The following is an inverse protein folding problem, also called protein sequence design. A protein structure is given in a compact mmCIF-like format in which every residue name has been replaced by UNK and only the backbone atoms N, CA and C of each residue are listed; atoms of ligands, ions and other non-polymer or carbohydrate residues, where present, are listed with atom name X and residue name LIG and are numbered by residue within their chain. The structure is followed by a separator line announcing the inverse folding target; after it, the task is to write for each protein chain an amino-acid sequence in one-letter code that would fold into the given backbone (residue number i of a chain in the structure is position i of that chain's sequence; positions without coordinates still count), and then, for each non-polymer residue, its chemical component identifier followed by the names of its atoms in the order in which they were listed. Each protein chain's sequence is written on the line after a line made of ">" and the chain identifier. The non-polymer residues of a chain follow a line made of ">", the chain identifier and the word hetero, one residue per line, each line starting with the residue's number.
data_IF_047042010327
#
_entry.id   IF_047042010327
#
_cell.length_a   1.000
_cell.length_b   1.000
_cell.length_c   1.000
_cell.angle_alpha   90.00
_cell.angle_beta   90.00
_cell.angle_gamma   90.00
#
_symmetry.space_group_name_H-M   'P 1'
#
loop_
_entity.id
_entity.type
_entity.pdbx_description
1 polymer ?
#
# COMPACT_ATOMS: atom_id res chain seq x y z
N UNK A 1 -9.24 9.27 16.88
CA UNK A 1 -9.61 10.16 15.85
C UNK A 1 -8.84 11.01 14.99
N UNK A 2 -8.85 10.76 14.01
CA UNK A 2 -7.98 12.02 13.20
C UNK A 2 -8.89 14.15 13.63
N UNK A 3 -7.86 14.89 14.47
CA UNK A 3 -8.58 16.18 14.99
C UNK A 3 -8.16 16.90 14.28
N UNK A 4 -6.90 16.66 13.48
CA UNK A 4 -6.34 18.40 12.99
C UNK A 4 -5.61 17.79 11.61
N UNK A 5 -5.22 18.51 10.47
CA UNK A 5 -4.42 18.47 9.48
C UNK A 5 -2.81 18.05 9.91
N UNK A 6 -2.39 18.46 10.68
CA UNK A 6 -1.24 18.10 11.01
C UNK A 6 -1.22 15.97 11.08
N UNK A 7 -1.47 15.33 11.98
CA UNK A 7 -2.09 14.14 12.33
C UNK A 7 -2.36 13.81 10.77
N UNK A 8 -3.35 14.13 10.48
CA UNK A 8 -3.63 13.29 9.08
C UNK A 8 -2.54 13.23 8.24
N UNK A 9 -1.43 14.12 7.95
CA UNK A 9 -0.38 14.34 7.16
C UNK A 9 0.27 13.32 7.61
N UNK A 10 0.67 12.93 9.89
CA UNK A 10 1.73 12.20 9.65
C UNK A 10 1.43 10.76 9.49
N UNK A 11 -0.35 10.69 9.16
CA UNK A 11 -0.31 9.31 9.08
C UNK A 11 -0.51 8.90 7.59
N UNK A 12 -0.74 9.78 6.47
CA UNK A 12 -0.64 9.86 4.94
C UNK A 12 1.02 9.07 4.63
N UNK A 13 2.15 10.21 5.59
CA UNK A 13 3.21 9.42 4.76
C UNK A 13 3.80 8.70 5.71
N UNK A 14 3.18 8.07 6.00
CA UNK A 14 3.35 6.44 6.94
C UNK A 14 2.80 5.13 5.80
N UNK A 15 1.62 5.63 5.58
CA UNK A 15 1.00 4.77 4.52
C UNK A 15 1.70 4.84 3.09
N UNK A 16 1.99 6.34 2.71
CA UNK A 16 2.35 6.42 1.62
C UNK A 16 3.83 5.63 1.33
N UNK A 17 4.37 6.05 2.74
CA UNK A 17 6.74 4.96 2.61
C UNK A 17 6.23 3.80 2.73
N UNK A 18 5.19 3.14 3.28
CA UNK A 18 5.12 1.43 3.86
C UNK A 18 4.15 1.38 2.47
N UNK A 19 3.55 2.04 2.12
CA UNK A 19 3.09 1.49 0.07
C UNK A 19 3.93 0.92 -0.74
N UNK A 20 4.52 2.37 -1.17
CA UNK A 20 6.15 2.46 -1.93
C UNK A 20 7.45 1.75 -1.96
N UNK A 21 7.39 0.76 -0.71
CA UNK A 21 8.66 -0.14 0.04
C UNK A 21 7.74 -1.05 -0.46
N UNK A 22 6.51 -1.72 0.33
CA UNK A 22 5.91 -2.88 -0.43
C UNK A 22 5.77 -3.04 -1.75
N UNK A 23 5.34 -2.06 -2.35
CA UNK A 23 5.27 -2.42 -3.55
C UNK A 23 6.68 -2.55 -4.66
N UNK A 24 7.69 -1.75 -4.12
CA UNK A 24 9.32 -2.12 -4.79
C UNK A 24 8.92 -3.62 -4.43
N UNK A 25 8.98 -4.10 -3.21
CA UNK A 25 9.87 -5.45 -2.85
C UNK A 25 8.72 -6.46 -3.50
N UNK A 26 7.39 -6.10 -3.92
CA UNK A 26 6.63 -7.28 -4.70
C UNK A 26 6.71 -6.83 -6.24
N UNK A 27 7.25 -5.56 -6.37
CA UNK A 27 7.69 -5.78 -8.26
C UNK A 27 8.80 -6.41 -8.38
N UNK A 28 10.07 -6.62 -7.18
CA UNK A 28 11.25 -7.52 -7.13
C UNK A 28 10.96 -9.16 -7.66
N UNK A 29 9.78 -9.03 -6.75
CA UNK A 29 9.78 -10.75 -6.69
C UNK A 29 8.37 -10.96 -7.38
N UNK A 30 7.87 -10.30 -8.45
CA UNK A 30 7.22 -10.82 -9.37
C UNK A 30 8.36 -10.57 -10.70
N UNK A 31 9.63 -10.15 -11.10
CA UNK A 31 10.16 -9.96 -11.48
C UNK A 31 10.94 -11.53 -11.76
N UNK A 32 11.10 -11.44 -10.47
CA UNK A 32 12.11 -12.62 -10.04
C UNK A 32 11.52 -14.17 -10.63
N UNK A 33 10.09 -14.03 -10.35
CA UNK A 33 9.13 -15.28 -10.31
C UNK A 33 8.79 -15.42 -12.21
N UNK A 34 9.33 -13.88 -12.99
CA UNK A 34 9.21 -13.92 -14.42
C UNK A 34 7.76 -13.73 -14.81
N UNK A 35 7.37 -13.11 -13.92
CA UNK A 35 5.76 -12.29 -14.15
C UNK A 35 6.15 -10.73 -14.48
N UNK A 36 6.35 -10.39 -15.62
CA UNK A 36 6.99 -8.86 -16.26
C UNK A 36 5.82 -8.10 -15.80
N UNK A 37 4.48 -8.34 -16.36
CA UNK A 37 3.60 -7.65 -16.57
C UNK A 37 2.42 -7.02 -15.01
N UNK A 38 2.82 -8.35 -14.10
CA UNK A 38 2.77 -7.76 -12.36
C UNK A 38 3.80 -6.69 -12.32
N UNK A 39 5.22 -7.42 -12.32
CA UNK A 39 6.18 -6.31 -11.65
C UNK A 39 6.45 -5.21 -12.17
N UNK A 40 5.51 -5.09 -13.55
CA UNK A 40 5.81 -3.55 -13.72
C UNK A 40 4.58 -2.55 -13.58
N UNK A 41 3.49 -3.25 -13.42
CA UNK A 41 2.60 -2.79 -12.30
C UNK A 41 3.19 -2.05 -10.93
N UNK A 42 3.51 -3.24 -10.25
CA UNK A 42 4.04 -2.78 -8.91
C UNK A 42 5.09 -1.88 -9.10
N UNK A 43 6.02 -1.71 -9.95
CA UNK A 43 6.77 -0.82 -10.26
C UNK A 43 6.26 0.27 -10.22
N UNK A 44 5.22 0.50 -11.58
CA UNK A 44 4.88 1.60 -11.27
C UNK A 44 3.77 2.22 -10.09
N UNK A 45 3.63 1.18 -9.33
CA UNK A 45 2.36 1.86 -7.94
C UNK A 45 4.03 2.36 -6.95
N UNK A 46 4.89 1.75 -7.14
CA UNK A 46 6.04 1.82 -5.97
C UNK A 46 6.28 3.57 -6.61
N UNK A 47 6.28 3.55 -7.47
CA UNK A 47 6.69 5.08 -8.24
C UNK A 47 5.88 6.11 -7.58
N UNK A 48 4.53 6.01 -8.24
CA UNK A 48 3.57 6.61 -7.80
C UNK A 48 3.67 7.68 -6.26
N UNK A 49 3.35 6.03 -5.43
CA UNK A 49 3.27 6.08 -3.64
C UNK A 49 4.82 7.02 -3.40
N UNK A 50 5.78 6.27 -4.00
CA UNK A 50 7.21 7.62 -3.65
C UNK A 50 7.09 8.84 -4.19
N UNK A 51 6.18 9.19 -5.36
CA UNK A 51 5.75 10.68 -5.83
C UNK A 51 4.80 11.36 -5.18
N UNK A 52 3.63 10.68 -4.25
CA UNK A 52 2.92 11.12 -3.04
C UNK A 52 3.32 11.35 -2.26
N UNK A 53 4.61 10.84 -1.47
CA UNK A 53 5.34 10.37 -0.25
C UNK A 53 6.17 12.13 -0.09
N UNK A 54 6.69 12.28 -1.54
CA UNK A 54 7.90 12.78 -1.52
C UNK A 54 7.05 14.80 -1.19
N UNK A 55 5.62 14.57 -2.36
CA UNK A 55 4.94 15.73 -2.55
C UNK A 55 4.18 16.10 -0.74
N UNK A 56 3.53 15.29 -0.02
CA UNK A 56 3.35 15.61 1.39
C UNK A 56 4.30 15.69 2.63
N UNK A 57 5.62 15.53 2.27
CA UNK A 57 6.59 15.80 2.71
C UNK A 57 7.01 17.52 2.51
N UNK A 58 7.33 17.69 1.22
CA UNK A 58 7.18 19.29 0.74
C UNK A 58 6.07 20.13 1.23
N UNK A 59 4.81 19.38 1.06
CA UNK A 59 3.74 20.37 2.22
C UNK A 59 3.84 20.04 3.72
N UNK A 60 4.92 19.63 4.63
CA UNK A 60 4.93 19.53 5.50
C UNK A 60 6.40 20.20 6.39
N UNK A 61 7.20 20.71 5.05
CA UNK A 61 8.22 21.08 5.33
C UNK A 61 8.22 22.46 5.95
N UNK A 62 8.48 22.51 7.46
CA UNK A 62 8.69 23.45 8.69
C UNK A 62 7.34 23.16 9.39
N UNK A 63 6.62 22.19 9.34
CA UNK A 63 5.41 22.06 10.08
C UNK A 63 5.69 20.75 11.33
N UNK A 64 5.39 21.39 12.50
CA UNK A 64 5.65 20.66 13.35
C UNK A 64 4.82 19.34 13.43
N UNK A 65 4.89 18.07 13.05
CA UNK A 65 4.33 16.86 13.16
C UNK A 65 3.78 15.74 14.29
N UNK A 66 2.69 15.77 14.87
CA UNK A 66 3.15 15.05 15.74
C UNK A 66 3.66 13.43 15.57
N UNK A 67 4.44 12.66 16.49
CA UNK A 67 4.74 11.50 16.50
C UNK A 67 3.71 10.63 16.12
N UNK A 68 3.73 9.44 15.44
CA UNK A 68 3.17 7.87 15.52
C UNK A 68 3.77 7.25 16.87
N UNK A 69 3.07 6.70 17.85
CA UNK A 69 2.69 5.85 18.71
C UNK A 69 3.49 4.06 18.44
N UNK A 70 3.14 4.00 17.40
CA UNK A 70 3.57 2.74 17.05
C UNK A 70 4.39 2.68 15.43
N UNK A 71 4.61 0.78 15.03
CA UNK A 71 5.07 0.85 14.07
C UNK A 71 3.82 0.81 13.39
N UNK A 72 3.96 1.73 11.95
CA UNK A 72 2.78 1.46 11.34
C UNK A 72 2.94 0.63 10.59
N UNK A 73 2.15 -0.48 10.42
CA UNK A 73 1.98 -1.87 9.53
C UNK A 73 0.86 -1.68 8.87
N UNK A 74 0.66 -0.85 7.67
CA UNK A 74 -0.65 -0.80 7.35
C UNK A 74 -1.29 -1.95 5.92
N UNK A 75 0.02 -2.45 5.59
CA UNK A 75 -0.40 -3.60 4.75
C UNK A 75 -0.37 -4.76 5.29
N UNK A 76 -1.10 -5.69 5.10
CA UNK A 76 -1.14 -6.96 6.48
C UNK A 76 -1.23 -7.65 5.27
N UNK A 77 -0.32 -8.72 5.61
CA UNK A 77 -0.18 -10.01 4.50
C UNK A 77 -0.91 -11.16 5.04
N UNK A 78 -1.53 -10.72 6.58
CA UNK A 78 -1.98 -11.86 6.95
C UNK A 78 -1.01 -12.53 7.92
N UNK A 79 0.31 -12.53 7.85
CA UNK A 79 1.46 -13.25 8.69
C UNK A 79 1.35 -12.76 10.03
N UNK A 80 1.38 -13.43 11.15
CA UNK A 80 1.49 -12.23 12.46
C UNK A 80 3.04 -12.26 13.25
N UNK A 81 3.94 -12.94 12.13
CA UNK A 81 5.23 -12.75 12.53
C UNK A 81 6.48 -13.14 11.60
N UNK A 82 7.04 -12.23 11.32
CA UNK A 82 8.31 -12.17 10.22
C UNK A 82 8.95 -13.93 9.66
N UNK A 83 8.77 -14.65 10.71
CA UNK A 83 9.52 -16.06 9.48
C UNK A 83 8.20 -15.89 8.84
N UNK A 84 6.66 -16.22 9.49
CA UNK A 84 5.91 -16.65 8.46
C UNK A 84 5.65 -16.03 7.81
N UNK A 85 5.88 -14.12 8.01
CA UNK A 85 5.65 -13.62 6.90
C UNK A 85 6.48 -13.77 5.25
N UNK A 86 8.03 -13.79 6.16
CA UNK A 86 8.66 -13.83 4.61
C UNK A 86 8.70 -15.88 3.93
N UNK A 87 7.73 -16.42 4.08
CA UNK A 87 7.46 -17.70 3.94
C UNK A 87 6.26 -17.36 2.61
N UNK A 88 5.14 -17.10 3.59
CA UNK A 88 3.80 -16.12 2.57
C UNK A 88 4.18 -15.21 1.44
N UNK A 89 5.11 -14.84 2.06
CA UNK A 89 5.20 -13.34 0.59
C UNK A 89 5.91 -14.19 -0.57
N UNK A 90 7.49 -15.47 0.32
CA UNK A 90 7.81 -16.46 -1.27
C UNK A 90 7.03 -17.12 -2.12
N UNK A 91 5.50 -17.88 -1.32
CA UNK A 91 4.67 -18.58 -1.78
C UNK A 91 3.64 -17.82 -2.55
N UNK A 92 3.50 -16.55 -2.41
CA UNK A 92 2.48 -15.73 -3.03
C UNK A 92 2.55 -15.86 -4.91
N UNK A 93 0.97 -15.84 -4.91
CA UNK A 93 0.97 -15.77 -6.75
C UNK A 93 0.91 -14.42 -6.75
N UNK A 94 1.12 -14.31 -8.05
CA UNK A 94 0.92 -12.74 -8.68
C UNK A 94 -0.69 -12.61 -8.07
N UNK A 95 -1.32 -13.37 -8.43
CA UNK A 95 -3.36 -13.15 -8.06
C UNK A 95 -3.29 -12.51 -7.10
N UNK A 96 -2.55 -13.52 -5.45
CA UNK A 96 -2.33 -12.89 -4.20
C UNK A 96 -1.71 -12.08 -4.08
N UNK A 97 -0.60 -11.32 -4.78
CA UNK A 97 -0.47 -10.16 -4.04
C UNK A 97 -1.21 -8.81 -5.15
N UNK A 98 -1.79 -8.80 -5.91
CA UNK A 98 -2.67 -8.05 -6.26
C UNK A 98 -4.01 -8.02 -5.45
N UNK A 99 -4.10 -9.41 -4.56
CA UNK A 99 -5.09 -9.19 -3.92
C UNK A 99 -5.17 -8.89 -2.32
N UNK A 100 -3.74 -8.62 -1.98
CA UNK A 100 -3.01 -7.92 -0.83
C UNK A 100 -3.16 -6.84 -1.45
N UNK A 101 -2.65 -6.15 -2.38
CA UNK A 101 -2.38 -4.94 -2.33
C UNK A 101 -3.57 -4.12 -2.90
N UNK A 102 -4.71 -4.92 -2.92
CA UNK A 102 -5.92 -4.31 -3.29
C UNK A 102 -6.93 -4.00 -2.39
N UNK A 103 -6.26 -4.87 -0.93
CA UNK A 103 -7.20 -4.67 0.14
C UNK A 103 -6.49 -3.36 0.84
N UNK A 104 -5.21 -3.60 0.83
CA UNK A 104 -5.00 -2.15 1.69
C UNK A 104 -4.96 -0.62 0.95
N UNK A 105 -5.30 -0.54 -0.28
CA UNK A 105 -5.89 0.56 -1.06
C UNK A 105 -6.98 0.60 -0.81
N UNK A 106 -8.15 0.04 -0.33
CA UNK A 106 -9.63 -0.31 -0.22
C UNK A 106 -9.30 0.23 1.29
N UNK A 107 -8.52 -0.19 1.92
CA UNK A 107 -8.46 0.01 3.66
C UNK A 107 -8.06 1.88 3.63
N UNK A 108 -6.94 1.94 2.77
CA UNK A 108 -6.51 3.35 2.77
C UNK A 108 -7.39 4.67 1.98
N UNK A 109 -8.26 4.23 1.12
CA UNK A 109 -9.37 4.93 0.59
C UNK A 109 -10.36 5.17 1.92
N UNK A 110 -10.93 3.47 2.32
CA UNK A 110 -12.40 4.17 3.44
C UNK A 110 -11.47 5.25 4.94
N UNK A 111 -10.25 4.72 5.03
CA UNK A 111 -9.72 5.92 5.83
C UNK A 111 -9.78 7.34 5.97
N UNK A 112 -9.29 7.51 4.50
CA UNK A 112 -9.37 9.12 4.03
C UNK A 112 -10.70 9.11 3.96
N UNK A 113 -11.53 8.48 3.51
CA UNK A 113 -12.90 8.84 3.08
C UNK A 113 -13.72 9.19 4.68
N UNK A 114 -13.49 7.89 6.09
CA UNK A 114 -13.61 8.34 7.03
C UNK A 114 -13.45 9.51 7.94
N UNK A 115 -11.76 10.36 7.80
CA UNK A 115 -11.39 11.44 8.02
C UNK A 115 -12.38 12.41 7.00
N UNK A 116 -12.23 12.47 5.93
CA UNK A 116 -13.38 13.69 5.52
C UNK A 116 -14.75 13.68 6.11
N UNK A 117 -15.34 12.66 6.44
CA UNK A 117 -17.08 12.43 7.18
C UNK A 117 -17.28 13.27 8.20
N UNK A 118 -15.63 12.79 9.18
CA UNK A 118 -16.14 13.32 10.32
C UNK A 118 -15.13 14.78 10.96
N UNK A 119 -14.42 15.32 9.64
CA UNK A 119 -13.56 16.77 9.54
C UNK A 119 -14.99 17.68 9.53
N UNK A 120 -14.21 18.43 11.03
CA UNK A 120 -14.55 19.87 10.94
C UNK A 120 -14.09 21.13 10.07
N UNK A 121 -12.95 20.68 10.21
CA UNK A 121 -11.72 21.99 9.50
C UNK A 121 -11.97 21.80 7.92
N UNK A 122 -12.32 22.76 6.89
CA UNK A 122 -12.63 22.44 5.52
C UNK A 122 -11.17 22.02 4.98
N UNK A 123 -9.72 22.18 5.70
CA UNK A 123 -8.15 22.30 4.80
C UNK A 123 -8.47 20.64 5.23
N UNK A 124 -8.96 19.80 6.91
CA UNK A 124 -8.71 18.79 7.01
C UNK A 124 -9.19 17.57 5.58
N UNK A 125 -10.68 18.46 5.45
CA UNK A 125 -11.79 17.52 5.00
C UNK A 125 -11.50 17.92 3.58
N UNK A 126 -10.56 18.95 2.57
CA UNK A 126 -10.18 18.80 1.36
C UNK A 126 -8.82 17.92 1.23
N UNK A 127 -8.07 18.05 2.11
CA UNK A 127 -6.74 17.16 2.15
C UNK A 127 -7.09 15.24 2.44
N UNK A 128 -8.22 15.07 3.09
CA UNK A 128 -8.77 13.68 3.14
C UNK A 128 -9.04 13.39 1.49
N UNK A 129 -10.15 14.14 0.97
CA UNK A 129 -10.53 14.06 -0.25
C UNK A 129 -9.75 13.54 -1.08
N UNK A 130 -8.49 14.44 -1.02
CA UNK A 130 -7.67 14.32 -2.00
C UNK A 130 -6.54 13.12 -1.87
N UNK A 131 -6.14 12.72 -0.57
CA UNK A 131 -6.08 11.27 -0.73
C UNK A 131 -7.30 10.22 -1.26
N UNK A 132 -8.27 10.22 -0.48
CA UNK A 132 -8.73 9.08 -1.15
C UNK A 132 -9.37 9.12 -2.44
N UNK A 133 -8.99 10.73 -3.28
CA UNK A 133 -9.19 10.27 -4.81
C UNK A 133 -7.81 9.25 -5.32
N UNK A 134 -6.55 10.06 -4.90
CA UNK A 134 -5.67 8.67 -5.01
C UNK A 134 -5.73 7.24 -5.05
N UNK A 135 -5.89 7.18 -3.92
CA UNK A 135 -6.60 5.36 -3.77
C UNK A 135 -7.48 4.81 -4.55
N UNK A 136 -8.29 5.31 -5.17
CA UNK A 136 -9.19 5.51 -5.85
C UNK A 136 -8.67 4.98 -7.58
N UNK A 137 -7.67 6.16 -7.77
CA UNK A 137 -7.00 5.70 -9.11
C UNK A 137 -5.93 4.14 -8.66
N UNK A 138 -5.43 4.38 -7.91
CA UNK A 138 -4.95 2.93 -7.40
C UNK A 138 -5.75 1.20 -7.45
N UNK A 139 -6.69 1.72 -6.65
CA UNK A 139 -7.48 0.31 -6.71
C UNK A 139 -7.58 -0.13 -8.43
N UNK A 140 -8.64 1.18 -8.74
CA UNK A 140 -8.79 0.47 -10.77
C UNK A 140 -7.77 0.39 -11.52
N UNK A 141 -6.43 0.63 -11.02
CA UNK A 141 -5.11 -0.31 -11.62
C UNK A 141 -5.29 -1.54 -11.19
N UNK A 142 -5.34 -1.82 -10.13
CA UNK A 142 -4.91 -3.25 -8.98
C UNK A 142 -5.98 -4.08 -9.54
N UNK A 143 -8.16 -3.53 -9.70
CA UNK A 143 -8.79 -4.31 -10.12
C UNK A 143 -8.57 -4.98 -11.90
N UNK A 144 -8.05 -3.86 -12.42
CA UNK A 144 -7.83 -3.84 -13.88
C UNK A 144 -7.04 -5.22 -14.05
N UNK A 145 -5.59 -5.48 -13.44
CA UNK A 145 -4.86 -6.67 -13.49
C UNK A 145 -5.29 -7.62 -12.88
N UNK A 146 -6.27 -7.43 -11.53
CA UNK A 146 -6.42 -8.54 -11.15
C UNK A 146 -7.00 -9.24 -12.14
N UNK A 147 -8.25 -8.60 -13.03
CA UNK A 147 -8.95 -9.15 -13.71
C UNK A 147 -8.06 -10.07 -14.53
N UNK A 148 -7.37 -9.75 -15.30
CA UNK A 148 -6.16 -10.27 -16.66
C UNK A 148 -5.00 -11.02 -15.96
N UNK A 149 -5.32 -11.67 -14.27
CA UNK A 149 -4.49 -11.96 -13.72
C UNK A 149 -4.53 -13.64 -13.33
N UNK A 150 -4.67 -14.59 -13.80
CA UNK A 150 -5.60 -15.77 -13.17
C UNK A 150 -4.86 -16.28 -11.60
N UNK A 151 -5.55 -16.87 -10.95
CA UNK A 151 -5.34 -17.24 -9.79
C UNK A 151 -4.35 -18.20 -9.25
N UNK A 152 -3.57 -18.74 -9.87
CA UNK A 152 -2.44 -19.42 -10.10
C UNK A 152 -2.73 -20.71 -9.07
N UNK A 153 -1.67 -21.18 -9.53
CA UNK A 153 -1.32 -22.81 -8.00
C UNK A 153 -0.12 -22.42 -7.59
N UNK A 154 -0.02 -22.68 -6.08
CA UNK A 154 0.88 -22.45 -5.35
C UNK A 154 1.81 -24.10 -5.20
N UNK A 155 2.94 -23.63 -5.94
CA UNK A 155 4.00 -24.43 -6.07
C UNK A 155 4.37 -25.46 -4.68
N UNK A 156 3.78 -26.13 -3.85
CA UNK A 156 4.20 -26.85 -2.86
C UNK A 156 5.52 -27.54 -3.41
N UNK A 157 5.76 -27.94 -4.09
CA UNK A 157 7.15 -29.12 -4.10
C UNK A 157 8.33 -27.71 -4.19
N UNK A 158 7.97 -26.74 -4.43
CA UNK A 158 9.67 -25.99 -4.53
C UNK A 158 9.87 -25.53 -3.07
N UNK A 159 9.09 -25.77 -2.34
CA UNK A 159 9.32 -25.55 -0.68
C UNK A 159 10.23 -26.85 0.39
N UNK A 160 9.84 -28.05 -0.96
CA UNK A 160 10.39 -29.00 -0.52
C UNK A 160 12.31 -29.13 -1.17
N UNK A 161 12.65 -28.60 -1.90
CA UNK A 161 14.19 -28.37 -3.02
C UNK A 161 14.79 -27.78 -2.22
N UNK A 162 14.74 -26.89 -1.45
CA UNK A 162 15.26 -25.97 -1.11
C UNK A 162 15.95 -26.05 0.35
N UNK A 163 15.69 -27.67 0.52
CA UNK A 163 16.23 -27.63 2.10
C UNK A 163 17.60 -27.98 1.92
#
# INVERSE_FOLDING_TARGET
>A
MIESVAELYVHAIAMEREAAERYAEFAGRMADEGNAQVAALFGRLAALEAGHLEALRRRTEGVALPELESDYSWIDTGAPETLAHDLVFRLMTPHQALGVALRAEKRAKAFFEQARRVADDPALRALAQEMAAEEAGHIAMLEKQLARTPEGVVDWASIYESG
#
